data_IF_126495850579
#
_entry.id   IF_126495850579
#
_cell.length_a   1.000
_cell.length_b   1.000
_cell.length_c   1.000
_cell.angle_alpha   90.00
_cell.angle_beta   90.00
_cell.angle_gamma   90.00
#
_symmetry.space_group_name_H-M   'P 1'
#
loop_
_entity.id
_entity.type
_entity.pdbx_description
1 polymer ?
#
# COMPACT_ATOMS: atom_id res chain seq x y z
N UNK A 1 19.07 -0.43 -3.15
CA UNK A 1 19.21 -0.30 -2.28
C UNK A 1 19.83 0.39 -1.48
N UNK A 2 19.72 0.70 -0.01
CA UNK A 2 20.46 1.66 0.53
C UNK A 2 21.88 1.29 1.09
N UNK A 3 22.73 1.31 0.64
CA UNK A 3 24.52 0.25 0.90
C UNK A 3 24.54 0.68 2.46
N UNK A 4 24.88 -0.24 2.58
CA UNK A 4 24.93 -1.24 4.16
C UNK A 4 23.85 -0.63 4.81
N UNK A 5 22.56 -0.62 4.64
CA UNK A 5 21.11 -0.66 5.31
C UNK A 5 21.04 -1.77 6.34
N UNK A 6 21.06 -2.11 7.87
CA UNK A 6 20.97 -3.06 8.48
C UNK A 6 19.63 -3.76 8.26
N UNK A 7 19.89 -5.16 8.45
CA UNK A 7 19.10 -6.35 7.80
C UNK A 7 17.67 -6.55 8.35
N UNK A 8 17.84 -6.07 9.45
CA UNK A 8 16.48 -5.15 10.40
C UNK A 8 15.73 -4.83 10.21
N UNK A 9 15.92 -3.65 9.73
CA UNK A 9 15.61 -2.74 8.80
C UNK A 9 14.26 -3.07 8.38
N UNK A 10 14.82 -4.01 7.38
CA UNK A 10 14.05 -4.53 6.10
C UNK A 10 12.99 -5.75 6.74
N UNK A 11 13.64 -6.58 7.90
CA UNK A 11 12.45 -7.05 8.57
C UNK A 11 11.45 -6.58 9.39
N UNK A 12 11.86 -5.53 10.04
CA UNK A 12 10.49 -4.47 10.65
C UNK A 12 9.78 -4.01 9.70
N UNK A 13 10.10 -3.41 8.40
CA UNK A 13 9.35 -2.67 7.66
C UNK A 13 8.74 -4.25 7.41
N UNK A 14 8.75 -5.00 6.66
CA UNK A 14 7.80 -6.17 5.99
C UNK A 14 6.31 -6.64 7.54
N UNK A 15 7.28 -6.80 8.44
CA UNK A 15 6.42 -6.99 9.54
C UNK A 15 5.44 -6.39 10.04
N UNK A 16 5.72 -5.22 9.94
CA UNK A 16 4.96 -3.63 9.79
C UNK A 16 3.98 -3.42 8.88
N UNK A 17 4.40 -3.74 7.90
CA UNK A 17 3.77 -3.68 6.86
C UNK A 17 2.16 -4.48 6.94
N UNK A 18 2.63 -5.53 7.02
CA UNK A 18 1.84 -6.95 7.22
C UNK A 18 0.75 -7.12 8.47
N UNK A 19 1.22 -6.50 9.22
CA UNK A 19 0.73 -6.28 11.10
C UNK A 19 -0.45 -5.12 10.49
N UNK A 20 0.04 -3.78 9.90
CA UNK A 20 -1.06 -2.75 9.59
C UNK A 20 -2.27 -3.61 8.87
N UNK A 21 -1.51 -4.15 7.79
CA UNK A 21 -3.05 -4.74 6.92
C UNK A 21 -3.21 -5.53 7.58
N UNK A 22 -3.42 -6.53 8.39
CA UNK A 22 -3.65 -7.17 9.23
C UNK A 22 -4.57 -6.37 10.12
N UNK A 23 -4.66 -5.58 10.66
CA UNK A 23 -5.65 -4.70 11.83
C UNK A 23 -6.25 -4.09 10.75
N UNK A 24 -6.12 -3.28 9.32
CA UNK A 24 -7.41 -2.76 8.89
C UNK A 24 -8.16 -3.43 8.75
N UNK A 25 -7.78 -5.18 7.77
CA UNK A 25 -8.40 -6.17 7.76
C UNK A 25 -9.53 -6.51 8.61
N UNK A 26 -8.72 -6.64 9.77
CA UNK A 26 -9.00 -7.31 10.57
C UNK A 26 -10.52 -6.62 11.82
N UNK A 27 -10.31 -4.99 11.10
CA UNK A 27 -11.12 -3.80 11.48
C UNK A 27 -12.42 -4.14 10.62
N UNK A 28 -12.18 -3.78 9.31
CA UNK A 28 -12.97 -4.23 8.17
C UNK A 28 -14.28 -5.72 8.55
N UNK A 29 -13.62 -6.37 8.84
CA UNK A 29 -14.22 -7.72 9.27
C UNK A 29 -15.06 -7.26 10.47
N UNK A 30 -15.03 -6.87 10.79
CA UNK A 30 -15.57 -6.41 12.51
C UNK A 30 -16.86 -5.82 12.21
N UNK A 31 -16.55 -4.61 11.26
CA UNK A 31 -17.71 -3.68 10.73
C UNK A 31 -18.82 -3.79 9.96
N UNK A 32 -18.36 -4.33 8.89
CA UNK A 32 -18.68 -4.17 7.28
C UNK A 32 -18.24 -5.24 6.27
N UNK A 33 -18.20 -6.43 6.57
CA UNK A 33 -17.36 -7.38 6.16
C UNK A 33 -18.28 -7.75 4.24
N UNK A 34 -19.89 -7.43 4.56
CA UNK A 34 -20.81 -8.30 4.14
C UNK A 34 -20.80 -6.94 2.74
N UNK A 35 -20.17 -5.59 2.69
CA UNK A 35 -19.80 -4.07 1.97
C UNK A 35 -19.55 -5.09 0.38
N UNK A 36 -19.88 -4.62 -0.69
CA UNK A 36 -18.94 -4.38 -1.75
C UNK A 36 -17.50 -4.03 -1.61
N UNK A 37 -17.63 -2.87 -1.08
CA UNK A 37 -16.47 -2.14 -0.42
C UNK A 37 -15.27 -2.86 0.14
N UNK A 38 -15.72 -3.74 1.51
CA UNK A 38 -14.68 -4.29 2.12
C UNK A 38 -14.28 -5.60 0.94
N UNK A 39 -15.37 -6.12 0.03
CA UNK A 39 -14.64 -7.23 -0.91
C UNK A 39 -13.70 -6.67 -1.90
N UNK A 40 -14.27 -5.67 -2.07
CA UNK A 40 -13.19 -4.88 -2.85
C UNK A 40 -11.58 -4.59 -2.40
N UNK A 41 -12.05 -4.25 -1.35
CA UNK A 41 -10.48 -3.80 -0.29
C UNK A 41 -10.08 -5.01 -0.13
N UNK A 42 -10.48 -5.95 0.29
CA UNK A 42 -9.62 -6.83 0.34
C UNK A 42 -8.98 -7.59 -0.57
N UNK A 43 -9.32 -7.57 -2.07
CA UNK A 43 -8.72 -7.95 -2.99
C UNK A 43 -7.56 -6.99 -3.31
N UNK A 44 -7.92 -5.65 -3.38
CA UNK A 44 -7.07 -4.68 -4.20
C UNK A 44 -6.27 -4.40 -2.93
N UNK A 45 -6.45 -4.38 -1.62
CA UNK A 45 -4.96 -4.05 -1.19
C UNK A 45 -4.10 -5.31 -1.03
N UNK A 46 -3.82 -6.22 -1.14
CA UNK A 46 -2.58 -7.15 -1.53
C UNK A 46 -2.36 -7.06 -2.82
N UNK A 47 -3.20 -7.01 -3.88
CA UNK A 47 -2.33 -6.47 -5.04
C UNK A 47 -1.76 -5.58 -4.89
N UNK A 48 -2.29 -4.27 -4.24
CA UNK A 48 -1.54 -3.22 -4.95
C UNK A 48 0.00 -3.26 -3.59
N UNK A 49 0.00 -4.15 -2.72
CA UNK A 49 0.97 -4.16 -2.20
C UNK A 49 2.51 -5.15 -2.55
N UNK A 50 2.05 -5.80 -3.79
CA UNK A 50 2.50 -6.82 -4.55
C UNK A 50 3.17 -5.48 -5.64
N UNK A 51 2.16 -4.99 -6.36
CA UNK A 51 2.92 -4.21 -7.20
C UNK A 51 4.12 -3.57 -7.03
N UNK A 52 3.47 -2.65 -5.13
CA UNK A 52 4.66 -1.67 -5.10
C UNK A 52 5.78 -2.33 -4.92
N UNK A 53 5.94 -3.68 -4.13
CA UNK A 53 7.15 -4.28 -3.67
C UNK A 53 7.96 -4.54 -5.12
N UNK A 54 6.59 -5.24 -6.25
CA UNK A 54 7.60 -5.12 -7.92
C UNK A 54 8.24 -3.81 -8.24
N UNK A 55 7.66 -2.30 -7.63
CA UNK A 55 8.21 -1.48 -8.65
C UNK A 55 9.68 -1.19 -7.86
N UNK A 56 9.26 -0.92 -6.44
CA UNK A 56 10.10 -0.64 -5.35
C UNK A 56 11.62 -1.41 -5.49
N UNK A 57 11.13 -2.97 -5.91
CA UNK A 57 12.95 -3.24 -5.74
C UNK A 57 13.42 -3.83 -7.36
N UNK A 58 12.51 -3.00 -7.92
CA UNK A 58 13.04 -2.96 -9.98
C UNK A 58 14.08 -1.45 -9.78
N UNK A 59 14.04 -0.64 -8.34
CA UNK A 59 14.79 0.71 -8.93
C UNK A 59 13.73 1.51 -9.07
N UNK A 60 12.48 1.01 -9.80
CA UNK A 60 11.27 2.10 -10.01
C UNK A 60 11.85 3.83 -9.21
N UNK A 61 11.46 3.70 -8.12
CA UNK A 61 11.65 4.68 -7.74
C UNK A 61 12.46 5.44 -7.20
N UNK A 62 14.05 4.89 -7.57
CA UNK A 62 15.30 5.81 -7.39
C UNK A 62 15.59 7.16 -8.35
N UNK A 63 14.29 7.36 -9.28
CA UNK A 63 14.56 8.06 -9.99
C UNK A 63 13.71 9.31 -9.95
N UNK A 64 14.12 10.09 -9.26
CA UNK A 64 13.41 11.63 -8.59
C UNK A 64 13.51 12.79 -9.64
N UNK A 65 14.18 13.14 -10.87
CA UNK A 65 14.64 13.89 -11.33
C UNK A 65 13.21 14.06 -12.74
N UNK A 66 12.84 13.16 -12.86
CA UNK A 66 11.54 13.44 -13.47
C UNK A 66 10.27 13.42 -12.97
N UNK A 67 10.21 14.99 -13.98
CA UNK A 67 8.49 15.22 -13.87
C UNK A 67 7.48 14.23 -14.62
N UNK A 68 6.67 13.73 -14.64
CA UNK A 68 5.92 14.17 -13.09
C UNK A 68 6.88 13.04 -12.30
N UNK A 69 7.33 13.08 -10.73
CA UNK A 69 7.64 12.00 -10.20
C UNK A 69 7.29 11.10 -10.01
N UNK A 70 8.05 10.01 -9.71
CA UNK A 70 7.47 8.84 -9.80
C UNK A 70 6.68 8.12 -8.53
N UNK A 71 7.54 8.35 -7.59
CA UNK A 71 6.43 7.82 -6.14
C UNK A 71 5.43 8.49 -5.45
N UNK A 72 5.32 9.76 -6.30
CA UNK A 72 3.60 10.78 -5.84
C UNK A 72 2.62 10.10 -7.09
N UNK A 73 3.23 9.48 -7.87
CA UNK A 73 2.49 9.09 -8.97
C UNK A 73 1.50 7.86 -9.21
N UNK A 74 2.99 6.96 -8.59
CA UNK A 74 2.63 5.23 -9.03
C UNK A 74 2.12 4.78 -7.08
N UNK A 75 2.81 5.52 -6.15
CA UNK A 75 2.59 5.06 -4.79
C UNK A 75 1.36 5.78 -4.23
N UNK A 76 1.56 7.41 -4.28
CA UNK A 76 0.72 7.80 -2.73
C UNK A 76 0.06 8.67 -3.54
N UNK A 77 -0.55 9.04 -4.64
CA UNK A 77 -1.35 9.63 -5.16
C UNK A 77 -2.45 8.80 -5.25
N UNK A 78 -2.39 7.48 -5.91
CA UNK A 78 -3.21 6.10 -6.17
C UNK A 78 -4.12 5.75 -5.03
N UNK A 79 -3.07 5.64 -3.77
CA UNK A 79 -3.84 5.28 -2.16
C UNK A 79 -4.40 6.33 -1.58
N UNK A 80 -4.04 7.60 -1.80
CA UNK A 80 -5.07 9.01 -1.37
C UNK A 80 -6.10 8.88 -2.17
N UNK A 81 -6.46 8.72 -3.27
CA UNK A 81 -6.99 8.39 -4.40
C UNK A 81 -8.36 7.63 -3.72
N UNK A 82 -7.66 6.41 -3.36
CA UNK A 82 -8.51 4.97 -3.14
C UNK A 82 -9.35 5.44 -1.49
N UNK A 83 -8.39 6.27 -0.27
CA UNK A 83 -9.32 6.80 0.79
C UNK A 83 -10.02 7.60 0.53
N UNK A 84 -9.95 8.48 -0.20
CA UNK A 84 -10.54 9.41 -0.32
C UNK A 84 -12.05 9.07 -1.16
N UNK A 85 -12.12 7.88 -2.18
CA UNK A 85 -13.18 7.12 -2.73
C UNK A 85 -14.09 6.53 -2.03
N UNK A 86 -13.27 5.59 -0.77
CA UNK A 86 -13.62 5.19 0.10
C UNK A 86 -14.89 5.91 1.16
N UNK A 87 -14.32 6.93 1.69
CA UNK A 87 -14.92 8.21 2.30
C UNK A 87 -15.99 8.69 2.03
N UNK A 88 -16.10 8.55 0.44
CA UNK A 88 -17.29 8.77 -0.15
C UNK A 88 -18.62 8.33 -0.71
N UNK A 89 -17.74 6.77 -1.02
CA UNK A 89 -18.74 6.27 -1.47
C UNK A 89 -19.04 4.85 -0.39
N UNK A 90 -18.65 4.36 0.48
CA UNK A 90 -18.43 3.41 1.15
C UNK A 90 -19.72 4.23 2.41
N UNK A 91 -19.90 5.11 2.61
CA UNK A 91 -21.27 5.32 3.36
C UNK A 91 -22.34 4.87 2.71
#
# INVERSE_FOLDING_TARGET
MIENLPGYVSIAFILTTFLTVGFLFYAVRQIVSDTTAAKILFALVPLWLIFQAALASSGFYLLVDVFPPRLPLFAVIPALVLIILLFIFAR
#
